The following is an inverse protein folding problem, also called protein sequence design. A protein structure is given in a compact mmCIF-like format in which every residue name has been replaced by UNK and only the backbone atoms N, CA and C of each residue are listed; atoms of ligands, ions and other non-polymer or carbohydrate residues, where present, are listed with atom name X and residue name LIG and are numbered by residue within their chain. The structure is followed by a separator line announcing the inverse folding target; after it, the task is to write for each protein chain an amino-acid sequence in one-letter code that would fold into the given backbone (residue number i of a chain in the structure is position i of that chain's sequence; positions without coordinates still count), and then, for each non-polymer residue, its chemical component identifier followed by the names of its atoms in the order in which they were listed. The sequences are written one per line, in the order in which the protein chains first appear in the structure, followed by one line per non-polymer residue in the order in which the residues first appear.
data_IF_815106201300
#
_entry.id   IF_815106201300
#
_cell.length_a   1.000
_cell.length_b   1.000
_cell.length_c   1.000
_cell.angle_alpha   90.00
_cell.angle_beta   90.00
_cell.angle_gamma   90.00
#
_symmetry.space_group_name_H-M   'P 1'
#
loop_
_entity.id
_entity.type
_entity.pdbx_description
1 polymer ?
#
# COMPACT_ATOMS: atom_id res chain seq x y z
N UNK A 1 -12.25 73.68 -9.88
CA UNK A 1 -10.94 72.56 -10.22
C UNK A 1 -9.87 72.48 -9.76
N UNK A 2 -10.06 72.60 -8.49
CA UNK A 2 -9.18 72.25 -7.68
C UNK A 2 -9.18 70.72 -6.53
N UNK A 3 -10.12 70.00 -7.06
CA UNK A 3 -10.96 68.92 -6.17
C UNK A 3 -10.90 67.18 -6.86
N UNK A 4 -9.91 67.67 -8.48
CA UNK A 4 -10.20 66.54 -9.29
C UNK A 4 -9.09 65.29 -8.62
N UNK A 5 -7.73 65.67 -8.02
CA UNK A 5 -7.06 65.16 -7.88
C UNK A 5 -6.92 64.62 -6.53
N UNK A 6 -8.09 64.56 -6.01
CA UNK A 6 -8.10 63.57 -4.67
C UNK A 6 -8.58 62.77 -4.82
N UNK A 7 -9.78 62.37 -5.41
CA UNK A 7 -9.92 60.88 -5.75
C UNK A 7 -9.61 59.66 -6.49
N UNK A 8 -8.10 59.39 -7.14
CA UNK A 8 -7.43 58.70 -7.51
C UNK A 8 -6.50 57.66 -6.88
N UNK A 9 -6.12 58.13 -5.75
CA UNK A 9 -5.72 57.43 -4.74
C UNK A 9 -6.08 56.32 -4.00
N UNK A 10 -7.02 56.33 -3.75
CA UNK A 10 -7.90 55.03 -2.93
C UNK A 10 -8.72 53.67 -3.86
N UNK A 11 -8.15 53.35 -4.67
CA UNK A 11 -7.96 51.91 -5.45
C UNK A 11 -7.30 51.11 -4.60
N UNK A 12 -6.97 50.98 -3.35
CA UNK A 12 -5.56 49.99 -3.02
C UNK A 12 -6.21 48.67 -3.57
N UNK A 13 -6.10 48.01 -4.54
CA UNK A 13 -6.47 46.52 -4.85
C UNK A 13 -5.77 46.13 -3.51
N UNK A 14 -7.01 45.62 -2.79
CA UNK A 14 -6.87 44.30 -2.38
C UNK A 14 -6.67 42.91 -3.36
N UNK A 15 -5.35 42.52 -3.43
CA UNK A 15 -5.25 41.57 -4.12
C UNK A 15 -5.10 40.42 -2.84
N UNK A 16 -5.96 40.26 -2.89
CA UNK A 16 -6.34 38.70 -2.13
C UNK A 16 -5.80 37.50 -3.21
N UNK A 17 -4.53 37.60 -2.26
CA UNK A 17 -3.68 36.32 -2.36
C UNK A 17 -4.93 35.21 -1.79
N UNK A 18 -5.27 34.76 -2.75
CA UNK A 18 -6.16 33.23 -2.57
C UNK A 18 -4.25 31.98 -2.49
N UNK A 19 -4.21 32.49 -1.46
CA UNK A 19 -3.34 30.74 -0.92
C UNK A 19 -3.73 29.71 -1.37
N UNK A 20 -3.41 29.24 -2.48
CA UNK A 20 -4.17 28.15 -3.00
C UNK A 20 -3.59 26.94 -2.22
N UNK A 21 -3.44 26.78 -0.78
CA UNK A 21 -3.19 25.57 0.27
C UNK A 21 -3.66 24.21 -0.96
N UNK A 22 -2.67 24.11 -1.81
CA UNK A 22 -2.70 22.93 -2.28
C UNK A 22 -2.54 21.74 -1.47
N UNK A 23 -3.60 20.84 -1.00
CA UNK A 23 -3.61 20.02 -0.29
C UNK A 23 -2.07 19.30 -0.54
N UNK A 24 -1.41 19.38 0.13
CA UNK A 24 0.27 18.50 0.67
C UNK A 24 -0.34 17.02 1.11
N UNK A 25 -0.47 16.61 -0.19
CA UNK A 25 -0.58 15.10 0.18
C UNK A 25 0.66 14.31 0.44
N UNK A 26 0.62 14.08 2.36
CA UNK A 26 0.94 13.94 3.15
C UNK A 26 1.57 12.57 2.44
N UNK A 27 2.12 11.92 1.60
CA UNK A 27 2.14 10.74 1.24
C UNK A 27 3.23 10.11 2.51
N UNK A 28 2.56 9.55 3.58
CA UNK A 28 2.86 9.05 4.56
C UNK A 28 3.76 7.85 3.86
N UNK A 29 5.10 8.19 4.28
CA UNK A 29 6.67 6.98 4.19
C UNK A 29 5.57 5.92 3.09
N UNK A 30 6.10 5.19 2.08
CA UNK A 30 5.89 4.30 1.13
C UNK A 30 5.56 2.71 2.26
N UNK A 31 5.52 2.96 3.47
CA UNK A 31 4.99 2.28 4.48
C UNK A 31 3.80 0.99 3.91
N UNK A 32 4.17 -0.03 3.29
CA UNK A 32 2.92 -1.16 2.91
C UNK A 32 3.32 -1.99 4.40
N UNK A 33 1.53 -2.56 4.53
CA UNK A 33 1.88 -3.55 5.15
C UNK A 33 2.22 -5.16 4.55
N UNK A 34 3.20 -5.96 4.91
CA UNK A 34 3.57 -6.72 3.80
C UNK A 34 2.56 -8.19 4.39
N UNK A 35 2.25 -9.04 3.81
CA UNK A 35 2.04 -10.23 3.77
C UNK A 35 2.61 -11.12 3.45
N UNK A 36 3.65 -12.33 3.99
CA UNK A 36 4.02 -13.60 3.63
C UNK A 36 3.12 -14.22 3.24
N UNK A 37 3.55 -14.86 1.89
CA UNK A 37 2.45 -16.21 2.25
C UNK A 37 3.44 -17.52 1.70
N UNK A 38 3.25 -18.98 2.54
CA UNK A 38 3.77 -20.05 1.95
C UNK A 38 3.08 -21.47 1.57
N UNK A 39 3.38 -21.92 0.46
CA UNK A 39 2.84 -23.19 0.57
C UNK A 39 3.00 -23.73 -0.92
N UNK A 40 2.66 -25.10 -1.01
CA UNK A 40 3.08 -25.92 -2.14
C UNK A 40 2.03 -25.08 -3.32
N UNK A 41 2.71 -24.86 -4.49
CA UNK A 41 1.80 -23.91 -5.63
C UNK A 41 2.02 -24.46 -7.11
N UNK A 42 2.88 -25.89 -6.89
CA UNK A 42 3.94 -26.79 -7.81
C UNK A 42 3.46 -28.23 -7.12
N UNK A 43 3.81 -29.36 -7.80
CA UNK A 43 3.61 -30.46 -7.22
C UNK A 43 2.74 -31.34 -6.93
N UNK A 44 2.81 -32.16 -6.13
CA UNK A 44 1.23 -33.61 -5.92
C UNK A 44 0.40 -32.41 -4.87
N UNK A 45 1.19 -31.54 -4.27
CA UNK A 45 -0.02 -30.78 -3.13
C UNK A 45 -0.56 -29.87 -3.86
N UNK A 46 -0.03 -29.08 -4.68
CA UNK A 46 -0.57 -27.33 -5.53
C UNK A 46 -1.71 -27.66 -5.29
N UNK A 47 -2.43 -28.46 -5.63
CA UNK A 47 -3.81 -27.33 -5.71
C UNK A 47 -4.21 -27.04 -3.98
N UNK A 48 -4.10 -27.27 -3.16
CA UNK A 48 -4.03 -26.85 -1.78
C UNK A 48 -3.61 -25.16 -1.56
N UNK A 49 -2.33 -25.36 -2.31
CA UNK A 49 -1.57 -24.04 -2.01
C UNK A 49 -1.97 -23.04 -2.60
N UNK A 50 -2.46 -23.83 -3.70
CA UNK A 50 -2.85 -22.39 -5.30
C UNK A 50 -4.09 -21.70 -4.71
N UNK A 51 -5.47 -22.60 -3.89
CA UNK A 51 -6.32 -22.74 -3.41
C UNK A 51 -6.03 -21.48 -2.52
N UNK A 52 -5.55 -21.57 -1.13
CA UNK A 52 -5.07 -20.96 -0.33
C UNK A 52 -3.70 -19.19 -0.66
N UNK A 53 -3.22 -19.26 -1.66
CA UNK A 53 -3.05 -18.20 -2.76
C UNK A 53 -3.84 -17.08 -3.20
N UNK A 54 -4.45 -18.01 -3.91
CA UNK A 54 -5.85 -16.83 -4.56
C UNK A 54 -6.89 -16.33 -3.58
N UNK A 55 -7.23 -17.03 -2.61
CA UNK A 55 -8.17 -16.71 -1.71
C UNK A 55 -7.28 -15.59 -1.37
N UNK A 56 -5.99 -15.72 -0.73
CA UNK A 56 -5.13 -14.56 0.11
C UNK A 56 -5.02 -13.13 -0.85
N UNK A 57 -4.90 -13.59 -2.25
CA UNK A 57 -4.88 -12.66 -3.29
C UNK A 57 -6.41 -11.57 -3.38
N UNK A 58 -7.23 -12.41 -3.28
CA UNK A 58 -8.75 -12.12 -3.23
C UNK A 58 -9.05 -11.10 -2.15
N UNK A 59 -8.90 -11.82 -1.00
CA UNK A 59 -9.08 -10.95 0.58
C UNK A 59 -8.03 -9.89 0.32
N UNK A 60 -6.73 -9.65 0.18
CA UNK A 60 -5.95 -8.27 -0.18
C UNK A 60 -6.46 -7.47 -1.01
N UNK A 61 -7.12 -7.73 -2.14
CA UNK A 61 -7.47 -6.91 -2.85
C UNK A 61 -9.01 -6.73 -2.72
N UNK A 62 -9.41 -6.70 -2.05
CA UNK A 62 -10.54 -5.92 -1.36
C UNK A 62 -10.21 -5.27 0.06
N UNK A 63 -9.30 -5.58 0.30
CA UNK A 63 -8.94 -4.78 1.58
C UNK A 63 -8.43 -3.50 1.17
N UNK A 64 -7.78 -3.82 -0.03
CA UNK A 64 -6.23 -2.34 -0.83
C UNK A 64 -7.71 -1.86 -1.09
N UNK A 65 -9.04 -2.05 -2.17
CA UNK A 65 -9.61 -1.12 -2.65
C UNK A 65 -10.77 -0.55 -1.50
N UNK A 66 -10.84 -1.12 -0.17
CA UNK A 66 -11.30 -0.56 0.78
C UNK A 66 -10.49 0.65 1.35
N UNK A 67 -9.11 0.65 1.61
CA UNK A 67 -8.10 1.98 1.72
C UNK A 67 -6.93 1.13 2.21
N UNK A 68 -7.50 -0.27 2.51
CA UNK A 68 -5.74 -1.15 3.17
C UNK A 68 -6.29 -1.34 4.36
N UNK A 69 -5.26 -1.51 5.56
CA UNK A 69 -5.77 -1.29 6.75
C UNK A 69 -4.70 -0.12 7.70
N UNK A 70 -5.49 0.57 8.46
CA UNK A 70 -5.63 1.86 8.91
C UNK A 70 -4.66 2.74 7.63
N UNK A 71 -5.40 2.74 6.74
CA UNK A 71 -4.74 3.86 5.16
C UNK A 71 -3.66 2.85 5.10
N UNK A 72 -3.03 2.30 5.39
CA UNK A 72 -1.85 1.64 4.69
C UNK A 72 -2.31 0.44 3.94
N UNK A 73 -2.21 0.56 2.73
CA UNK A 73 -1.96 -0.53 1.64
C UNK A 73 -1.26 -1.96 1.62
N UNK A 74 -1.89 -2.77 1.72
CA UNK A 74 -1.40 -3.95 1.90
C UNK A 74 -0.35 -5.14 0.69
N UNK A 75 0.86 -5.27 0.95
CA UNK A 75 1.41 -6.10 -0.43
C UNK A 75 1.38 -7.36 0.26
N UNK A 76 1.41 -8.19 -0.89
CA UNK A 76 1.85 -9.67 -0.83
C UNK A 76 2.61 -10.14 -1.72
N UNK A 77 3.18 -11.56 -0.99
CA UNK A 77 4.07 -12.16 -1.48
C UNK A 77 4.45 -13.27 -1.24
N UNK A 78 3.78 -14.54 -2.22
CA UNK A 78 3.85 -16.18 -1.37
C UNK A 78 4.96 -16.49 -2.54
N UNK A 79 5.20 -17.17 -1.77
CA UNK A 79 7.04 -18.05 -2.28
C UNK A 79 6.32 -20.09 -1.62
N UNK A 80 6.62 -20.58 -3.23
CA UNK A 80 6.40 -21.75 -3.24
C UNK A 80 7.49 -22.66 -2.36
N UNK A 81 7.08 -23.87 -1.60
CA UNK A 81 7.53 -24.74 -1.02
C UNK A 81 7.97 -26.45 -1.43
N UNK A 82 6.57 -25.80 -2.93
CA UNK A 82 6.62 -27.36 -3.06
C UNK A 82 6.47 -29.03 -1.93
N UNK A 83 5.74 -28.18 -0.65
CA UNK A 83 5.72 -29.31 0.09
C UNK A 83 7.13 -29.56 0.81
N UNK A 84 8.07 -29.35 0.91
CA UNK A 84 9.79 -29.55 1.04
C UNK A 84 10.01 -28.64 2.01
N UNK A 85 10.37 -29.41 3.54
CA UNK A 85 10.86 -28.70 4.54
C UNK A 85 12.37 -27.21 4.02
N UNK A 86 12.86 -28.19 3.86
CA UNK A 86 14.48 -27.02 3.20
C UNK A 86 14.04 -25.79 2.64
N UNK A 87 12.67 -26.55 1.30
CA UNK A 87 12.52 -24.80 -0.07
C UNK A 87 11.23 -24.45 1.66
N UNK A 88 10.51 -24.99 2.39
CA UNK A 88 9.76 -24.03 3.33
C UNK A 88 10.65 -23.34 4.08
N UNK A 89 12.19 -23.49 4.92
CA UNK A 89 12.76 -22.56 5.20
C UNK A 89 13.53 -21.47 4.63
N UNK A 90 13.57 -22.27 3.10
CA UNK A 90 14.32 -20.63 2.23
C UNK A 90 13.16 -19.84 1.96
N UNK A 91 11.64 -20.36 1.79
CA UNK A 91 10.74 -19.50 1.71
C UNK A 91 10.61 -18.57 2.98
N UNK A 92 10.45 -18.87 3.87
CA UNK A 92 10.57 -17.93 5.23
C UNK A 92 11.42 -16.75 5.21
N UNK A 93 12.70 -17.66 4.73
CA UNK A 93 14.01 -16.22 4.94
C UNK A 93 13.69 -15.31 3.96
N UNK A 94 13.72 -15.84 2.67
CA UNK A 94 13.03 -14.84 1.48
C UNK A 94 12.00 -13.89 1.52
N UNK A 95 10.98 -14.24 2.65
CA UNK A 95 9.93 -13.73 3.19
C UNK A 95 10.09 -12.30 3.69
N UNK A 96 11.11 -12.81 5.20
CA UNK A 96 11.77 -12.15 6.13
C UNK A 96 12.48 -11.45 5.41
N UNK A 97 13.55 -11.46 4.58
CA UNK A 97 14.70 -10.56 3.91
C UNK A 97 13.88 -8.94 3.07
N UNK A 98 12.71 -9.58 2.52
CA UNK A 98 11.78 -9.00 1.70
C UNK A 98 10.99 -7.90 3.05
N UNK A 99 10.74 -8.23 3.96
CA UNK A 99 10.37 -7.44 5.27
C UNK A 99 8.65 -7.62 5.76
N UNK A 100 8.51 -8.95 5.98
CA UNK A 100 6.97 -9.59 5.75
C UNK A 100 6.84 -9.11 7.35
N UNK A 101 5.64 -8.74 7.29
CA UNK A 101 4.89 -8.66 8.63
C UNK A 101 4.45 -9.33 9.08
N UNK A 102 3.46 -10.27 8.62
CA UNK A 102 3.06 -11.84 9.05
C UNK A 102 2.72 -12.36 7.91
N UNK A 103 2.62 -13.65 8.44
CA UNK A 103 2.77 -14.86 7.44
C UNK A 103 1.78 -15.53 7.39
N UNK A 104 1.04 -15.97 5.95
CA UNK A 104 0.20 -16.92 6.15
C UNK A 104 0.46 -18.67 5.42
N UNK A 105 -0.17 -19.20 6.19
CA UNK A 105 0.70 -20.51 5.79
C UNK A 105 1.55 -21.30 6.90
N UNK A 106 2.09 -21.83 7.07
CA UNK A 106 2.57 -22.95 5.86
C UNK A 106 1.49 -23.81 5.37
N UNK A 107 1.10 -24.09 3.99
CA UNK A 107 -0.60 -24.89 3.76
C UNK A 107 -0.37 -26.44 4.09
N UNK A 108 0.45 -26.89 4.16
CA UNK A 108 0.82 -28.28 4.32
C UNK A 108 2.02 -28.56 5.03
#
# INVERSE_FOLDING_TARGET
MKNLKKIISVTAAAAMVMSTVAPVSVFADDATFKIGGIGPVTGAAAIYGQAVKNATELAINEVNEDGGINGYQVEFKFEDDENDAEKTLNAYNALKDWGMNILVGTVT
#
